data_IF_659781081331
#
_entry.id   IF_659781081331
#
_cell.length_a   1.000
_cell.length_b   1.000
_cell.length_c   1.000
_cell.angle_alpha   90.00
_cell.angle_beta   90.00
_cell.angle_gamma   90.00
#
_symmetry.space_group_name_H-M   'P 1'
#
loop_
_entity.id
_entity.type
_entity.pdbx_description
1 polymer ?
#
# COMPACT_ATOMS: atom_id res chain seq x y z
N UNK A 1 -12.96 0.18 12.30
CA UNK A 1 -11.58 0.05 13.09
C UNK A 1 -10.67 -1.27 12.96
N UNK A 2 -9.63 -1.43 12.46
CA UNK A 2 -8.68 -2.66 12.94
C UNK A 2 -8.45 -3.04 14.07
N UNK A 3 -8.51 -3.95 14.66
CA UNK A 3 -8.01 -4.72 16.10
C UNK A 3 -7.03 -5.61 15.30
N UNK A 4 -5.62 -4.35 15.99
CA UNK A 4 -4.37 -5.14 15.88
C UNK A 4 -3.71 -5.42 17.45
N UNK A 5 -3.39 -6.50 17.42
CA UNK A 5 -2.65 -7.28 18.43
C UNK A 5 -1.34 -6.77 18.86
N UNK A 6 -1.04 -5.28 18.37
CA UNK A 6 0.26 -4.25 19.04
C UNK A 6 -0.06 -4.31 20.65
N UNK A 7 0.48 -4.62 21.62
CA UNK A 7 1.17 -3.92 22.59
C UNK A 7 1.54 -2.46 22.30
N UNK A 8 0.58 -1.45 23.26
CA UNK A 8 0.90 -0.21 23.38
C UNK A 8 2.82 -0.19 23.60
N UNK A 9 3.25 0.45 22.60
CA UNK A 9 4.92 1.14 22.62
C UNK A 9 5.51 0.19 21.36
N UNK A 10 4.85 -0.85 20.51
CA UNK A 10 5.33 -0.86 19.58
C UNK A 10 5.64 -0.41 17.97
N UNK A 11 6.95 -0.49 17.67
CA UNK A 11 7.33 0.44 16.63
C UNK A 11 6.78 -0.16 15.56
N UNK A 12 6.03 0.12 14.36
CA UNK A 12 5.39 -0.27 13.04
C UNK A 12 6.66 0.12 12.11
N UNK A 13 6.52 -1.12 11.01
CA UNK A 13 7.08 -0.98 10.21
C UNK A 13 5.61 -1.37 9.31
N UNK A 14 5.21 -0.09 8.54
CA UNK A 14 3.95 -0.01 7.28
C UNK A 14 4.56 -0.38 5.93
N UNK A 15 4.17 -0.99 4.62
CA UNK A 15 4.31 -1.26 3.55
C UNK A 15 3.07 -0.83 2.70
N UNK A 16 2.95 -0.18 1.65
CA UNK A 16 1.67 0.37 1.27
C UNK A 16 1.61 -0.03 0.21
N UNK A 17 0.19 -0.72 -0.54
CA UNK A 17 0.20 -0.65 -1.84
C UNK A 17 -0.67 -0.65 -2.68
N UNK A 18 -1.20 -0.62 -3.57
CA UNK A 18 -2.77 -0.35 -4.40
C UNK A 18 -3.03 -1.37 -5.17
N UNK A 19 -3.98 -1.95 -5.37
CA UNK A 19 -4.56 -2.64 -6.26
C UNK A 19 -6.29 -2.49 -6.94
N UNK A 20 -6.43 -2.21 -8.19
CA UNK A 20 -7.90 -2.04 -8.95
C UNK A 20 -8.62 -2.71 -8.03
N UNK A 21 -10.59 -2.81 -8.11
CA UNK A 21 -11.18 -3.57 -7.63
C UNK A 21 -12.29 -2.86 -8.60
N UNK A 22 -13.14 -3.63 -9.57
CA UNK A 22 -14.13 -3.83 -10.47
C UNK A 22 -15.14 -3.20 -9.62
N UNK A 23 -16.05 -2.53 -10.10
CA UNK A 23 -17.71 -2.08 -9.94
C UNK A 23 -18.31 -3.08 -10.19
N UNK A 24 -19.41 -3.88 -9.88
CA UNK A 24 -20.43 -4.71 -10.49
C UNK A 24 -21.11 -4.05 -10.78
N UNK A 25 -21.85 -4.33 -12.24
CA UNK A 25 -23.05 -4.48 -12.94
C UNK A 25 -23.07 -2.94 -13.46
N UNK A 26 -21.95 -1.70 -13.35
CA UNK A 26 -22.00 -0.55 -14.48
C UNK A 26 -21.74 -0.65 -15.67
N UNK A 27 -21.10 -1.90 -16.19
CA UNK A 27 -20.20 -1.72 -16.89
C UNK A 27 -20.65 -3.43 -18.03
N UNK A 28 -20.44 -4.15 -17.22
CA UNK A 28 -21.39 -5.40 -18.94
C UNK A 28 -22.45 -5.31 -18.91
N UNK A 29 -23.41 -4.67 -18.25
CA UNK A 29 -24.86 -5.25 -18.94
C UNK A 29 -24.94 -4.03 -20.09
N UNK A 30 -24.49 -2.91 -19.73
CA UNK A 30 -24.70 -1.69 -20.90
C UNK A 30 -24.00 -2.13 -21.71
N UNK A 31 -22.59 -2.50 -21.63
CA UNK A 31 -21.37 -2.48 -22.94
C UNK A 31 -22.22 -4.12 -23.68
N UNK A 32 -22.87 -5.16 -22.75
CA UNK A 32 -23.59 -5.49 -23.87
C UNK A 32 -24.43 -5.24 -24.41
N UNK A 33 -25.30 -4.11 -24.19
CA UNK A 33 -26.83 -3.55 -24.96
C UNK A 33 -26.21 -2.26 -25.86
N UNK A 34 -25.47 -1.84 -25.15
CA UNK A 34 -24.65 -0.30 -26.17
C UNK A 34 -23.32 -0.40 -26.39
N UNK A 35 -22.07 -1.09 -27.10
CA UNK A 35 -21.08 -1.08 -27.76
C UNK A 35 -20.60 -0.23 -26.55
N UNK A 36 -19.16 -0.37 -26.98
CA UNK A 36 -18.04 -0.49 -26.52
C UNK A 36 -17.55 1.13 -25.88
N UNK A 37 -18.50 1.71 -26.07
CA UNK A 37 -18.09 3.16 -25.44
C UNK A 37 -18.60 4.03 -23.98
N UNK A 38 -18.90 2.68 -22.87
CA UNK A 38 -18.67 2.86 -21.41
C UNK A 38 -17.71 1.94 -20.99
N UNK A 39 -16.82 3.02 -20.47
CA UNK A 39 -15.59 2.55 -19.57
C UNK A 39 -16.49 1.55 -18.15
N UNK A 40 -15.60 0.82 -18.00
CA UNK A 40 -15.99 -0.11 -16.90
C UNK A 40 -15.29 0.54 -15.55
N UNK A 41 -16.19 0.96 -14.46
CA UNK A 41 -16.17 1.62 -13.16
C UNK A 41 -15.02 1.11 -12.63
N UNK A 42 -13.63 1.47 -12.14
CA UNK A 42 -12.65 1.11 -11.50
C UNK A 42 -12.37 1.75 -10.18
N UNK A 43 -12.73 0.90 -8.81
CA UNK A 43 -12.13 1.51 -7.25
C UNK A 43 -10.57 1.32 -7.17
N UNK A 44 -9.81 2.08 -6.44
CA UNK A 44 -8.88 1.33 -5.90
C UNK A 44 -8.78 1.80 -4.21
N UNK A 45 -8.37 0.12 -4.17
CA UNK A 45 -7.88 0.02 -2.20
C UNK A 45 -6.53 0.21 -2.11
N UNK A 46 -6.38 0.78 -0.99
CA UNK A 46 -4.96 0.81 -0.71
C UNK A 46 -4.77 0.42 0.38
N UNK A 47 -3.94 -0.64 0.45
CA UNK A 47 -3.74 -1.54 1.64
C UNK A 47 -2.34 -1.00 2.59
N UNK A 48 -2.29 -0.85 3.59
CA UNK A 48 -1.01 -0.74 4.40
C UNK A 48 -1.15 -1.89 5.28
N UNK A 49 0.35 -2.66 5.33
CA UNK A 49 0.61 -3.98 6.12
C UNK A 49 1.54 -4.01 6.66
N UNK A 50 1.63 -4.58 8.29
CA UNK A 50 2.96 -4.30 8.82
C UNK A 50 3.47 -6.33 8.17
N UNK A 51 4.80 -5.84 7.55
CA UNK A 51 5.16 -7.02 6.82
C UNK A 51 5.79 -7.89 8.51
N UNK A 52 5.75 -7.61 9.79
CA UNK A 52 6.32 -8.25 10.25
C UNK A 52 4.90 -9.88 11.06
N UNK A 53 3.71 -9.46 10.95
CA UNK A 53 3.18 -9.92 11.66
C UNK A 53 1.89 -10.22 10.16
N UNK A 54 1.77 -9.50 8.61
CA UNK A 54 1.50 -10.00 8.01
C UNK A 54 -0.04 -8.95 8.19
N UNK A 55 -0.20 -8.44 8.86
CA UNK A 55 -1.68 -8.18 9.12
C UNK A 55 -1.94 -6.87 8.67
N UNK A 56 -2.79 -6.59 7.89
CA UNK A 56 -3.83 -5.13 7.45
C UNK A 56 -3.98 -3.97 8.51
N UNK A 57 -3.14 -2.90 8.51
CA UNK A 57 -3.25 -2.21 9.83
C UNK A 57 -3.92 -0.84 9.63
N UNK A 58 -4.12 -0.96 8.17
CA UNK A 58 -5.23 0.76 7.80
C UNK A 58 -5.72 -0.04 6.03
N UNK A 59 -7.02 0.43 5.14
CA UNK A 59 -7.20 0.08 4.17
C UNK A 59 -8.44 1.95 3.77
N UNK A 60 -8.14 1.89 2.72
CA UNK A 60 -8.63 3.26 2.09
C UNK A 60 -9.39 3.00 0.65
N UNK A 61 -10.37 2.98 0.50
CA UNK A 61 -11.22 2.74 -1.28
C UNK A 61 -10.91 4.34 -1.64
N UNK A 62 -10.44 4.47 -2.95
CA UNK A 62 -10.48 5.78 -3.87
C UNK A 62 -10.91 5.55 -4.70
N UNK A 63 -11.66 6.43 -5.95
CA UNK A 63 -12.14 6.60 -6.86
C UNK A 63 -10.31 6.08 -7.64
N UNK A 64 -10.73 6.10 -9.15
CA UNK A 64 -9.18 5.13 -9.73
C UNK A 64 -8.70 6.41 -10.42
N UNK A 65 -9.04 7.57 -10.45
CA UNK A 65 -8.33 8.88 -10.66
C UNK A 65 -7.69 9.52 -9.75
N UNK A 66 -7.79 8.74 -8.69
CA UNK A 66 -6.87 9.94 -7.32
C UNK A 66 -5.38 8.81 -7.32
N UNK A 67 -4.45 9.54 -7.02
CA UNK A 67 -2.91 9.27 -7.06
C UNK A 67 -2.60 8.42 -5.84
N UNK A 68 -2.12 7.03 -6.02
CA UNK A 68 -1.39 6.15 -4.72
C UNK A 68 -0.71 7.23 -3.91
N UNK A 69 0.52 8.29 -4.27
CA UNK A 69 1.04 8.97 -3.09
C UNK A 69 0.00 9.92 -2.66
N UNK A 70 -0.98 10.15 -3.07
CA UNK A 70 -2.02 11.06 -2.42
C UNK A 70 -2.84 10.38 -1.20
N UNK A 71 -3.24 9.23 -0.98
CA UNK A 71 -3.57 8.38 -0.47
C UNK A 71 -2.79 7.97 0.86
N UNK A 72 -0.75 8.25 1.03
CA UNK A 72 -0.41 7.75 2.23
C UNK A 72 -0.54 8.67 3.31
N UNK A 73 -1.30 10.18 3.77
CA UNK A 73 -1.79 10.95 4.82
C UNK A 73 -2.89 9.96 5.15
N UNK A 74 -3.97 9.84 4.30
CA UNK A 74 -5.48 9.55 5.38
C UNK A 74 -5.20 8.27 5.41
N UNK A 75 -4.30 6.85 5.16
CA UNK A 75 -4.08 5.69 5.50
C UNK A 75 -3.40 5.92 6.42
N UNK A 76 -2.01 6.67 6.78
CA UNK A 76 -1.57 6.81 8.15
C UNK A 76 -1.84 7.28 9.22
N UNK A 77 -3.15 8.10 9.10
CA UNK A 77 -4.39 8.59 10.28
C UNK A 77 -5.04 7.71 10.69
N UNK A 78 -5.24 6.42 9.98
CA UNK A 78 -5.96 5.56 10.66
C UNK A 78 -5.44 4.28 11.40
N UNK A 79 -3.96 4.49 11.13
CA UNK A 79 -3.44 3.34 11.73
C UNK A 79 -3.41 3.53 13.43
N UNK A 80 -3.22 3.37 14.18
CA UNK A 80 -3.24 2.79 15.60
C UNK A 80 -1.80 2.06 15.63
N UNK A 81 -0.75 3.07 16.41
CA UNK A 81 0.46 2.74 17.03
C UNK A 81 1.44 3.95 16.09
N UNK A 82 2.72 3.79 16.62
CA UNK A 82 3.53 4.22 15.87
C UNK A 82 4.62 4.04 14.89
N UNK A 83 3.96 4.55 13.98
CA UNK A 83 4.72 4.01 12.41
C UNK A 83 6.44 4.41 12.93
N UNK A 84 7.22 3.81 12.41
CA UNK A 84 8.92 4.26 12.14
C UNK A 84 9.14 3.96 10.99
N UNK A 85 8.72 2.97 10.36
CA UNK A 85 9.44 2.74 8.74
C UNK A 85 7.97 2.67 7.48
N UNK A 86 8.10 3.66 6.92
CA UNK A 86 7.00 3.18 5.69
C UNK A 86 7.80 2.79 4.66
N UNK A 87 7.39 1.50 3.48
CA UNK A 87 7.20 0.98 2.56
C UNK A 87 6.80 1.57 1.17
N UNK A 88 7.13 1.58 0.12
CA UNK A 88 6.14 1.69 -1.34
C UNK A 88 7.41 1.48 -2.22
N UNK A 89 6.44 1.70 -3.53
CA UNK A 89 6.98 1.27 -4.70
C UNK A 89 7.46 2.73 -5.14
N UNK A 90 7.89 2.89 -6.49
CA UNK A 90 8.42 4.36 -7.39
C UNK A 90 6.96 5.05 -7.51
N UNK A 91 5.96 4.53 -7.27
CA UNK A 91 4.81 4.99 -7.63
C UNK A 91 4.98 6.33 -6.26
N UNK A 92 5.28 6.34 -5.29
CA UNK A 92 5.22 7.10 -3.96
C UNK A 92 6.67 7.73 -4.14
N UNK A 93 7.52 7.49 -4.78
CA UNK A 93 8.51 8.79 -4.87
C UNK A 93 8.05 9.97 -5.01
N UNK A 94 7.58 10.86 -4.62
CA UNK A 94 6.81 11.98 -4.08
C UNK A 94 7.00 13.07 -3.29
N UNK A 95 7.10 14.81 -3.73
CA UNK A 95 7.64 15.40 -2.80
C UNK A 95 6.71 15.28 -1.50
N UNK A 96 5.39 15.32 -1.97
CA UNK A 96 4.63 15.14 -1.06
C UNK A 96 4.22 13.98 -0.17
N UNK A 97 4.76 13.01 -0.55
CA UNK A 97 5.14 11.76 0.40
C UNK A 97 6.26 11.59 1.40
N UNK A 98 7.34 12.11 1.09
CA UNK A 98 8.74 12.70 1.90
C UNK A 98 8.37 13.92 2.89
N UNK A 99 7.43 14.76 2.38
CA UNK A 99 6.90 15.74 3.51
C UNK A 99 5.79 15.10 4.46
N UNK A 100 4.99 14.22 4.37
CA UNK A 100 3.89 13.52 5.47
C UNK A 100 5.17 12.91 6.49
N UNK A 101 5.82 12.34 5.30
CA UNK A 101 6.86 11.28 5.98
C UNK A 101 7.89 11.66 7.03
N UNK A 102 8.09 12.93 6.92
CA UNK A 102 9.07 13.93 7.66
C UNK A 102 8.45 14.54 8.67
N UNK A 103 6.83 15.24 8.53
CA UNK A 103 6.53 15.67 9.42
C UNK A 103 6.20 14.41 10.73
N UNK A 104 5.77 13.39 10.23
CA UNK A 104 5.60 12.54 11.41
C UNK A 104 6.53 11.58 11.41
N UNK A 105 8.24 11.80 11.58
CA UNK A 105 9.33 11.01 11.82
C UNK A 105 9.42 9.74 11.29
N UNK A 106 8.69 9.65 10.30
CA UNK A 106 8.45 8.32 9.69
C UNK A 106 9.96 7.52 8.69
N UNK A 107 10.91 6.85 8.47
CA UNK A 107 11.58 6.53 7.92
C UNK A 107 10.91 6.06 6.18
N UNK A 108 11.36 7.14 5.34
CA UNK A 108 10.68 6.31 4.40
C UNK A 108 11.83 5.28 3.52
N UNK A 109 11.25 3.68 3.27
CA UNK A 109 11.97 2.68 2.52
C UNK A 109 11.19 2.72 0.44
N UNK A 110 11.73 4.06 -0.32
CA UNK A 110 10.56 3.80 -0.68
C UNK A 110 12.40 4.22 -1.98
N UNK A 111 12.27 3.40 -3.68
CA UNK A 111 12.82 3.80 -4.44
C UNK A 111 12.94 4.81 -4.79
N UNK A 112 13.84 5.67 -5.36
CA UNK A 112 13.71 6.34 -6.05
C UNK A 112 13.27 6.43 -7.96
N UNK A 113 12.72 7.05 -8.50
CA UNK A 113 12.70 6.61 -9.91
C UNK A 113 13.79 6.43 -10.78
N UNK A 114 13.97 6.09 -11.70
CA UNK A 114 15.33 5.28 -12.25
C UNK A 114 15.87 6.93 -13.39
N UNK A 115 14.79 8.10 -13.61
CA UNK A 115 15.48 9.31 -13.60
C UNK A 115 15.49 10.47 -12.65
N UNK A 116 15.25 9.99 -11.24
CA UNK A 116 15.11 10.62 -10.42
C UNK A 116 16.62 11.65 -10.39
N UNK A 117 16.72 13.10 -9.91
CA UNK A 117 17.98 14.17 -10.07
C UNK A 117 17.70 13.87 -8.38
N UNK A 118 18.93 14.66 -7.92
CA UNK A 118 19.43 14.90 -6.68
C UNK A 118 18.94 16.53 -6.89
N UNK A 119 18.23 16.58 -5.74
CA UNK A 119 17.21 17.88 -4.99
C UNK A 119 18.04 19.14 -4.54
N UNK A 120 18.63 18.51 -3.51
CA UNK A 120 20.06 19.22 -2.42
C UNK A 120 21.53 18.46 -3.16
N UNK A 121 22.13 19.66 -4.21
CA UNK A 121 23.83 19.85 -3.91
C UNK A 121 25.16 19.98 -2.72
N UNK A 122 25.70 19.10 -3.00
CA UNK A 122 26.80 19.72 -1.67
C UNK A 122 27.34 20.94 -1.37
N UNK A 123 26.56 22.26 -1.85
CA UNK A 123 26.91 23.64 -1.69
C UNK A 123 25.70 24.17 -1.11
N UNK A 124 24.30 22.91 -1.10
CA UNK A 124 23.32 23.54 -0.37
C UNK A 124 23.42 23.49 1.46
N UNK A 125 23.29 24.50 2.23
CA UNK A 125 22.97 24.05 3.88
C UNK A 125 21.94 23.49 4.45
N UNK A 126 21.99 23.04 5.08
CA UNK A 126 20.77 22.09 5.71
C UNK A 126 20.82 19.88 5.45
N UNK A 127 20.46 19.39 6.12
CA UNK A 127 20.26 17.84 6.32
C UNK A 127 19.73 17.78 4.64
N UNK A 128 20.72 16.81 4.07
CA UNK A 128 20.16 15.89 3.07
C UNK A 128 19.06 15.10 3.03
N UNK A 129 18.31 15.33 2.43
CA UNK A 129 16.70 14.82 2.44
C UNK A 129 17.01 12.89 2.20
N UNK A 130 16.26 12.27 3.20
CA UNK A 130 16.04 10.85 2.64
C UNK A 130 16.34 10.38 1.28
N UNK A 131 15.54 10.89 0.55
CA UNK A 131 15.40 10.96 -0.86
C UNK A 131 16.94 11.05 -1.63
N UNK A 132 17.54 12.28 -1.24
CA UNK A 132 18.64 12.32 -2.11
C UNK A 132 19.74 11.33 -1.57
N UNK A 133 19.84 10.98 -0.26
CA UNK A 133 20.74 10.09 0.37
C UNK A 133 20.79 8.37 -0.33
N UNK A 134 18.82 8.23 -0.47
CA UNK A 134 18.87 7.22 -1.24
C UNK A 134 19.18 7.49 -2.91
N UNK A 135 19.48 7.94 -4.03
CA UNK A 135 19.50 8.27 -4.89
C UNK A 135 21.69 8.44 -5.32
N UNK A 136 22.21 8.90 -3.82
CA UNK A 136 23.76 9.10 -4.01
C UNK A 136 24.06 7.45 -3.42
N UNK A 137 23.55 6.78 -2.96
CA UNK A 137 23.60 5.38 -2.50
C UNK A 137 23.68 4.54 -3.54
N UNK A 138 22.12 4.35 -4.19
CA UNK A 138 22.28 3.85 -4.84
C UNK A 138 23.39 4.10 -6.50
N UNK A 139 23.31 5.60 -6.57
CA UNK A 139 24.38 5.16 -7.86
C UNK A 139 25.76 4.96 -7.33
N UNK A 140 26.42 4.91 -6.06
CA UNK A 140 28.07 4.61 -6.03
C UNK A 140 27.85 3.01 -5.55
N UNK A 141 26.45 2.51 -5.19
CA UNK A 141 26.54 1.02 -4.48
C UNK A 141 25.44 0.14 -5.55
N UNK A 142 24.72 0.55 -5.97
CA UNK A 142 23.13 0.21 -7.40
C UNK A 142 22.15 -0.52 -6.73
N UNK A 143 21.30 -0.16 -7.07
CA UNK A 143 19.80 -0.62 -6.63
C UNK A 143 19.35 -1.70 -5.94
N UNK A 144 20.72 -2.99 -5.97
CA UNK A 144 20.30 -4.42 -5.58
C UNK A 144 21.03 -4.34 -4.05
N UNK A 145 21.99 -3.54 -4.37
CA UNK A 145 22.64 -3.46 -2.40
C UNK A 145 21.35 -2.83 -1.74
N UNK A 146 21.05 -1.23 -2.55
CA UNK A 146 20.10 -0.28 -1.42
C UNK A 146 18.78 -1.31 -1.17
N UNK A 147 18.13 -2.19 -1.80
CA UNK A 147 17.13 -2.99 -1.53
C UNK A 147 17.51 -4.08 -0.41
N UNK A 148 18.48 -4.59 -0.59
CA UNK A 148 19.36 -5.55 0.61
C UNK A 148 19.38 -4.43 1.59
N UNK A 149 20.49 -3.53 1.92
CA UNK A 149 20.36 -2.95 3.24
C UNK A 149 19.29 -2.07 4.03
N UNK A 150 18.25 -2.14 3.09
CA UNK A 150 16.38 -1.41 3.44
C UNK A 150 15.44 -2.80 3.78
N UNK A 151 16.04 -4.01 3.48
CA UNK A 151 15.23 -4.93 3.80
C UNK A 151 13.60 -4.85 2.29
N UNK A 152 14.05 -4.15 1.67
CA UNK A 152 12.98 -3.83 0.76
C UNK A 152 12.20 -4.94 -0.27
N UNK A 153 12.38 -5.88 0.14
CA UNK A 153 11.71 -7.26 -0.07
C UNK A 153 10.81 -7.57 0.73
N UNK A 154 10.42 -6.99 2.13
CA UNK A 154 9.63 -7.17 2.59
C UNK A 154 8.50 -6.45 2.39
N UNK A 155 8.30 -5.89 0.98
CA UNK A 155 6.98 -4.57 0.23
C UNK A 155 6.62 -5.99 -0.68
N UNK A 156 7.35 -7.27 -0.45
CA UNK A 156 6.16 -8.23 -1.46
C UNK A 156 5.30 -8.62 -0.74
N UNK A 157 5.17 -8.69 0.71
CA UNK A 157 3.88 -8.98 1.63
C UNK A 157 2.34 -8.10 1.22
N UNK A 158 2.70 -6.78 1.20
CA UNK A 158 1.54 -6.12 0.37
C UNK A 158 0.86 -6.83 -0.64
N UNK A 159 1.79 -7.05 -1.92
CA UNK A 159 1.39 -8.14 -2.99
C UNK A 159 0.75 -9.36 -2.40
N UNK A 160 1.56 -10.02 -2.06
CA UNK A 160 0.85 -11.10 -1.21
C UNK A 160 -0.34 -10.65 -0.85
N UNK A 161 -0.79 -9.81 0.23
CA UNK A 161 -1.87 -9.61 0.73
C UNK A 161 -3.02 -8.79 -0.16
N UNK A 162 -2.49 -8.44 -1.16
CA UNK A 162 -3.41 -7.91 -2.78
C UNK A 162 -4.00 -8.99 -3.23
N UNK A 163 -3.04 -10.22 -3.35
CA UNK A 163 -3.29 -11.79 -4.01
C UNK A 163 -4.42 -12.49 -3.15
N UNK A 164 -3.86 -11.93 -1.79
CA UNK A 164 -4.69 -12.78 -1.20
C UNK A 164 -6.38 -12.42 -1.03
N UNK A 165 -6.56 -11.20 -1.07
CA UNK A 165 -7.92 -9.98 -1.59
C UNK A 165 -8.50 -10.85 -2.29
N UNK A 166 -7.96 -10.54 -3.40
CA UNK A 166 -8.15 -10.83 -5.16
C UNK A 166 -8.65 -12.51 -4.79
N UNK A 167 -8.31 -13.50 -4.09
CA UNK A 167 -7.91 -14.91 -4.38
C UNK A 167 -9.43 -15.41 -3.36
N UNK A 168 -9.57 -15.11 -2.26
CA UNK A 168 -10.54 -15.27 -0.92
C UNK A 168 -11.75 -14.57 -1.15
N UNK A 169 -11.33 -13.24 -1.83
CA UNK A 169 -12.72 -12.48 -1.17
C UNK A 169 -13.45 -12.25 -2.96
N UNK A 170 -12.30 -11.69 -3.40
CA UNK A 170 -12.67 -11.52 -5.05
C UNK A 170 -11.95 -10.01 -5.70
N UNK A 171 -12.56 -9.54 -6.86
CA UNK A 171 -11.72 -8.17 -7.23
C UNK A 171 -12.96 -7.48 -7.84
N UNK A 172 -14.46 -7.83 -7.43
CA UNK A 172 -15.60 -7.29 -7.67
C UNK A 172 -16.01 -6.33 -6.25
N UNK A 173 -16.62 -5.54 -6.49
CA UNK A 173 -17.56 -5.16 -5.60
C UNK A 173 -18.87 -4.69 -5.86
N UNK A 174 -19.65 -5.57 -4.91
CA UNK A 174 -20.73 -5.91 -5.11
C UNK A 174 -21.85 -4.44 -4.62
N UNK A 175 -21.32 -3.76 -3.77
CA UNK A 175 -22.48 -2.32 -3.49
C UNK A 175 -22.52 -1.29 -4.91
N UNK A 176 -23.08 -0.84 -5.12
CA UNK A 176 -23.50 0.21 -6.17
C UNK A 176 -22.95 1.70 -5.69
N UNK A 177 -23.33 2.21 -3.99
CA UNK A 177 -22.98 3.21 -4.36
C UNK A 177 -21.64 3.26 -3.20
N UNK A 178 -20.88 4.44 -3.09
CA UNK A 178 -19.42 4.29 -3.18
C UNK A 178 -19.14 4.42 -1.60
N UNK A 179 -19.64 4.99 -0.54
CA UNK A 179 -19.93 5.18 0.76
C UNK A 179 -20.20 3.24 0.79
N UNK A 180 -20.94 2.89 0.51
CA UNK A 180 -21.04 1.15 0.67
C UNK A 180 -20.30 0.77 0.09
N UNK A 181 -19.48 0.80 -0.97
CA UNK A 181 -17.96 0.13 -1.55
C UNK A 181 -17.02 0.39 -0.44
N UNK A 182 -16.75 1.50 -0.11
CA UNK A 182 -15.66 1.73 1.08
C UNK A 182 -16.26 0.38 2.06
N UNK A 183 -17.37 0.65 2.99
CA UNK A 183 -17.41 -0.43 3.93
C UNK A 183 -17.31 -1.84 3.53
N UNK A 184 -17.97 -2.10 1.88
CA UNK A 184 -17.49 -3.60 1.53
C UNK A 184 -15.83 -4.26 1.87
N UNK A 185 -15.01 -2.85 1.14
CA UNK A 185 -14.03 -3.30 1.30
C UNK A 185 -13.22 -3.34 2.23
N UNK A 186 -13.40 -2.16 3.58
CA UNK A 186 -13.05 -2.11 4.78
C UNK A 186 -13.15 -3.71 5.12
N UNK A 187 -14.76 -3.99 5.36
CA UNK A 187 -14.69 -5.32 5.91
C UNK A 187 -14.22 -6.67 5.02
N UNK A 188 -13.78 -7.08 3.60
CA UNK A 188 -12.86 -7.58 3.53
C UNK A 188 -11.75 -7.48 3.99
N UNK A 189 -11.22 -6.44 4.16
CA UNK A 189 -10.10 -6.42 5.06
C UNK A 189 -9.61 -7.61 6.69
N UNK A 190 -10.90 -6.64 6.87
CA UNK A 190 -11.13 -7.60 8.25
C UNK A 190 -11.14 -8.74 8.14
N UNK A 191 -11.99 -9.82 7.35
CA UNK A 191 -12.12 -10.71 6.93
C UNK A 191 -11.04 -11.65 7.19
N UNK A 192 -9.71 -11.17 5.91
CA UNK A 192 -9.02 -10.95 6.00
C UNK A 192 -7.77 -11.58 6.90
N UNK A 193 -8.04 -10.06 7.84
CA UNK A 193 -7.50 -10.12 9.27
C UNK A 193 -7.67 -11.20 9.57
N UNK A 194 -8.73 -11.59 10.33
CA UNK A 194 -9.62 -12.49 11.00
C UNK A 194 -9.16 -14.04 10.52
N UNK A 195 -9.31 -14.22 9.00
CA UNK A 195 -8.45 -15.30 8.73
C UNK A 195 -6.68 -15.09 8.83
N UNK A 196 -6.13 -14.46 8.99
CA UNK A 196 -4.96 -14.96 9.07
C UNK A 196 -4.55 -14.98 11.09
N UNK A 197 -5.07 -14.22 12.04
CA UNK A 197 -5.38 -15.03 12.98
C UNK A 197 -5.96 -16.25 13.84
N UNK A 198 -6.06 -16.89 12.92
CA UNK A 198 -6.87 -18.27 12.30
C UNK A 198 -5.77 -19.17 12.53
N UNK A 199 -4.36 -18.61 11.86
CA UNK A 199 -3.06 -19.52 11.53
C UNK A 199 -3.64 -19.92 9.56
N UNK A 200 -2.62 -20.31 8.82
CA UNK A 200 -3.09 -21.24 7.68
C UNK A 200 -3.16 -22.73 7.80
N UNK A 201 -4.36 -23.13 7.34
CA UNK A 201 -4.76 -24.73 6.72
C UNK A 201 -3.55 -25.17 6.83
N UNK A 202 -3.21 -26.90 7.56
CA UNK A 202 -2.60 -27.06 7.82
C UNK A 202 -3.19 -28.54 6.47
N UNK A 203 -3.00 -28.84 5.31
CA UNK A 203 -3.18 -29.45 4.44
C UNK A 203 -2.08 -30.80 4.75
N UNK A 204 -2.52 -32.31 4.83
CA UNK A 204 -1.79 -33.12 4.46
C UNK A 204 -2.53 -33.71 2.97
N UNK A 205 -0.93 -34.30 2.73
CA UNK A 205 -1.25 -34.62 0.96
C UNK A 205 -1.88 -36.34 1.75
N UNK A 206 -2.96 -36.39 0.86
CA UNK A 206 -3.81 -38.03 0.80
C UNK A 206 -2.48 -38.85 -0.47
N UNK A 207 -1.99 -39.96 0.23
CA UNK A 207 -1.23 -40.53 -0.83
C UNK A 207 -2.66 -41.46 -1.58
#
# INVERSE_FOLDING_TARGET
>A
MFENRNSKGEHLHIVMDSTGLKVYGEGEWKVRQHGYSKHRTWRKIHIAVNPEDGMIHAAELSTNGVDDAAMVEPVLEKIKGTVKKFGGDGAYDKTKVYEVLEKEKIKPIIPPRKNARIKKHGNCSGLVKPRDRAIRYIRLHGSKQWKKKHDYHKRSLAETTMFRYKTIIGDNLQSREFERQKTEALLSCKILNRMAKQGMPKSKKIS
#
